data_IF_096180128638
#
_entry.id   IF_096180128638
#
_cell.length_a   1.000
_cell.length_b   1.000
_cell.length_c   1.000
_cell.angle_alpha   90.00
_cell.angle_beta   90.00
_cell.angle_gamma   90.00
#
_symmetry.space_group_name_H-M   'P 1'
#
loop_
_entity.id
_entity.type
_entity.pdbx_description
1 polymer ?
#
# COMPACT_ATOMS: atom_id res chain seq x y z
N UNK A 1 -16.77 -23.21 -12.14
CA UNK A 1 -16.18 -22.23 -13.04
C UNK A 1 -14.79 -22.79 -12.32
N UNK A 2 -13.53 -22.42 -13.49
CA UNK A 2 -12.03 -22.49 -13.00
C UNK A 2 -11.57 -21.17 -13.18
N UNK A 3 -11.00 -20.90 -12.24
CA UNK A 3 -10.27 -19.00 -12.44
C UNK A 3 -8.86 -19.59 -12.87
N UNK A 4 -8.51 -18.75 -13.78
CA UNK A 4 -7.17 -18.61 -14.14
C UNK A 4 -6.34 -17.75 -14.52
N UNK A 5 -5.19 -16.93 -13.46
CA UNK A 5 -4.55 -15.73 -13.41
C UNK A 5 -3.59 -15.88 -14.46
N UNK A 6 -3.62 -15.16 -15.55
CA UNK A 6 -2.83 -14.78 -16.49
C UNK A 6 -2.49 -13.18 -16.39
N UNK A 7 -1.19 -13.04 -17.18
CA UNK A 7 -1.25 -11.74 -17.18
C UNK A 7 -1.12 -11.01 -18.66
N UNK A 8 -1.62 -9.44 -17.98
CA UNK A 8 -2.56 -9.35 -19.90
C UNK A 8 -1.63 -7.46 -19.07
N UNK A 9 -1.32 -7.27 -20.45
CA UNK A 9 -1.11 -5.32 -20.74
C UNK A 9 -2.26 -5.09 -21.19
N UNK A 10 -2.65 -3.73 -20.38
CA UNK A 10 -3.56 -2.92 -20.83
C UNK A 10 -2.67 -1.90 -21.99
N UNK A 11 -3.58 -1.82 -23.19
CA UNK A 11 -2.84 -0.75 -24.63
C UNK A 11 -3.03 0.39 -24.49
N UNK A 12 -2.74 1.29 -25.08
CA UNK A 12 -3.32 2.81 -25.24
C UNK A 12 -4.64 2.99 -25.82
N UNK A 13 -4.97 1.82 -26.10
CA UNK A 13 -6.53 2.16 -26.97
C UNK A 13 -7.83 1.48 -25.73
N UNK A 14 -6.95 0.72 -24.92
CA UNK A 14 -7.89 0.30 -23.72
C UNK A 14 -8.00 -1.23 -23.95
N UNK A 15 -7.39 -1.71 -24.21
CA UNK A 15 -7.75 -3.15 -25.27
C UNK A 15 -6.51 -4.15 -24.07
N UNK A 16 -6.99 -4.97 -23.45
CA UNK A 16 -6.39 -5.82 -22.77
C UNK A 16 -5.39 -7.10 -23.99
N UNK A 17 -4.45 -6.90 -23.75
CA UNK A 17 -3.96 -8.33 -24.79
C UNK A 17 -3.09 -9.15 -23.62
N UNK A 18 -3.10 -10.62 -23.63
CA UNK A 18 -2.61 -11.40 -22.67
C UNK A 18 -1.49 -11.44 -23.46
N UNK A 19 -0.49 -11.43 -22.50
CA UNK A 19 0.72 -12.30 -22.96
C UNK A 19 1.21 -13.05 -23.39
N UNK A 20 0.14 -14.74 -22.94
CA UNK A 20 0.30 -15.88 -22.98
C UNK A 20 -0.91 -16.26 -23.44
N UNK A 21 -0.86 -17.51 -24.48
CA UNK A 21 -1.84 -17.77 -24.86
C UNK A 21 -2.86 -18.60 -24.05
N UNK A 22 -3.81 -18.33 -23.69
CA UNK A 22 -5.21 -19.17 -22.98
C UNK A 22 -5.57 -20.30 -23.24
N UNK A 23 -4.42 -21.56 -22.77
CA UNK A 23 -4.85 -23.30 -23.29
C UNK A 23 -6.17 -23.54 -22.75
N UNK A 24 -7.07 -23.11 -22.90
CA UNK A 24 -8.46 -23.25 -22.54
C UNK A 24 -8.91 -24.59 -23.60
N UNK A 25 -9.11 -25.75 -23.82
CA UNK A 25 -9.26 -26.83 -24.14
C UNK A 25 -11.01 -26.39 -25.16
N UNK A 26 -11.46 -25.47 -24.86
CA UNK A 26 -12.71 -25.65 -25.71
C UNK A 26 -13.52 -23.92 -25.89
N UNK A 27 -13.66 -23.75 -27.43
CA UNK A 27 -14.11 -22.17 -27.14
C UNK A 27 -15.13 -22.22 -26.21
N UNK A 28 -15.21 -21.22 -25.74
CA UNK A 28 -16.12 -20.96 -24.68
C UNK A 28 -16.56 -19.48 -24.18
N UNK A 29 -17.41 -18.98 -23.90
CA UNK A 29 -17.68 -17.77 -23.38
C UNK A 29 -17.09 -17.27 -21.99
N UNK A 30 -15.83 -16.50 -21.81
CA UNK A 30 -15.09 -16.21 -20.30
C UNK A 30 -15.60 -15.37 -19.80
N UNK A 31 -15.34 -14.98 -18.21
CA UNK A 31 -15.57 -14.03 -17.56
C UNK A 31 -14.10 -13.33 -17.75
N UNK A 32 -14.38 -11.97 -17.60
CA UNK A 32 -12.74 -11.46 -17.41
C UNK A 32 -12.93 -10.95 -16.13
N UNK A 33 -11.89 -10.64 -14.83
CA UNK A 33 -11.71 -10.21 -14.02
C UNK A 33 -10.31 -8.99 -13.52
N UNK A 34 -10.55 -8.09 -13.77
CA UNK A 34 -9.14 -7.21 -14.09
C UNK A 34 -8.96 -6.29 -12.90
N UNK A 35 -7.68 -6.88 -11.84
CA UNK A 35 -7.18 -6.38 -10.85
C UNK A 35 -6.36 -4.61 -10.81
N UNK A 36 -6.55 -3.94 -11.23
CA UNK A 36 -5.75 -2.86 -11.32
C UNK A 36 -5.01 -2.49 -9.85
N UNK A 37 -4.01 -2.12 -9.47
CA UNK A 37 -3.47 -1.84 -8.44
C UNK A 37 -4.00 -0.36 -8.40
N UNK A 38 -4.80 0.00 -7.30
CA UNK A 38 -4.78 2.03 -6.83
C UNK A 38 -3.53 1.97 -6.75
N UNK A 39 -2.53 2.83 -7.85
CA UNK A 39 -0.96 3.17 -7.21
C UNK A 39 -1.13 4.64 -6.43
N UNK A 40 -2.68 5.02 -6.40
CA UNK A 40 -2.92 5.88 -5.08
C UNK A 40 -3.28 5.27 -3.37
N UNK A 41 -2.47 3.99 -3.48
CA UNK A 41 -2.63 3.60 -2.24
C UNK A 41 -1.04 3.59 -1.49
N UNK A 42 -0.43 4.45 -2.60
CA UNK A 42 0.36 5.54 -1.91
C UNK A 42 0.10 6.16 -0.87
N UNK A 43 -0.80 5.75 0.50
CA UNK A 43 -0.92 6.69 1.88
C UNK A 43 0.58 7.69 1.71
N UNK A 44 0.81 8.89 1.08
CA UNK A 44 1.63 10.10 1.34
C UNK A 44 0.98 9.67 2.58
N UNK A 45 1.70 9.74 3.04
CA UNK A 45 2.07 10.90 5.16
C UNK A 45 1.76 12.00 5.04
N UNK A 46 0.46 12.33 5.16
CA UNK A 46 -0.74 13.48 5.10
C UNK A 46 0.87 14.77 5.78
N UNK A 47 1.46 13.91 6.66
CA UNK A 47 2.92 14.92 7.19
C UNK A 47 3.64 15.26 6.08
N UNK A 48 3.57 16.75 6.07
CA UNK A 48 4.92 17.10 4.98
C UNK A 48 6.31 17.03 6.26
N UNK A 49 7.44 16.63 5.18
CA UNK A 49 8.80 16.33 5.48
C UNK A 49 9.46 17.26 6.41
N UNK A 50 8.20 18.73 6.38
CA UNK A 50 8.99 19.90 7.28
C UNK A 50 8.32 19.15 8.57
N UNK A 51 7.01 19.05 8.94
CA UNK A 51 6.36 18.98 10.43
C UNK A 51 7.35 17.51 10.88
N UNK A 52 7.85 16.48 10.29
CA UNK A 52 8.11 15.92 10.53
C UNK A 52 9.58 16.02 10.82
N UNK A 53 10.36 16.96 10.36
CA UNK A 53 11.86 16.86 10.82
C UNK A 53 11.39 18.51 12.11
N UNK A 54 10.40 19.34 12.03
CA UNK A 54 9.95 20.18 13.12
C UNK A 54 9.61 19.02 14.58
N UNK A 55 8.79 18.11 14.18
CA UNK A 55 8.52 17.42 16.03
C UNK A 55 9.75 16.45 15.96
N UNK A 56 10.42 16.19 15.15
CA UNK A 56 11.56 15.67 15.32
C UNK A 56 13.11 16.28 16.44
N UNK A 57 13.42 17.54 16.11
CA UNK A 57 14.12 18.50 16.87
C UNK A 57 13.32 18.57 18.13
N UNK A 58 11.77 19.04 17.83
CA UNK A 58 11.41 19.28 19.34
C UNK A 58 11.43 17.84 20.29
N UNK A 59 11.33 16.67 19.71
CA UNK A 59 11.52 15.81 20.73
C UNK A 59 13.21 15.16 21.25
N UNK A 60 14.17 15.56 20.45
CA UNK A 60 15.31 15.83 20.75
C UNK A 60 15.47 16.60 21.77
N UNK A 61 14.88 17.86 21.35
CA UNK A 61 15.17 19.05 22.70
C UNK A 61 14.50 18.24 24.08
N UNK A 62 13.28 17.57 23.78
CA UNK A 62 12.68 17.30 25.35
C UNK A 62 13.47 16.31 25.81
N UNK A 63 14.34 15.67 24.88
CA UNK A 63 15.19 14.43 25.39
C UNK A 63 16.22 14.50 26.03
N UNK A 64 16.71 15.58 25.58
CA UNK A 64 17.88 16.45 25.93
C UNK A 64 17.82 17.50 27.40
N UNK A 65 16.49 17.90 27.91
CA UNK A 65 15.87 18.34 28.83
C UNK A 65 15.74 17.47 30.03
N UNK A 66 15.83 15.69 29.46
CA UNK A 66 15.45 15.25 30.59
C UNK A 66 13.70 14.37 30.69
N UNK A 67 12.75 15.23 29.57
CA UNK A 67 11.77 15.26 29.50
C UNK A 67 11.25 14.19 29.09
N UNK A 68 11.28 13.05 29.29
CA UNK A 68 11.08 11.49 28.79
C UNK A 68 10.46 10.29 29.55
N UNK A 69 9.49 9.62 28.98
CA UNK A 69 8.70 8.81 29.46
C UNK A 69 9.59 7.49 29.38
N UNK A 70 10.27 6.50 30.61
CA UNK A 70 10.51 5.15 30.61
C UNK A 70 9.52 4.71 29.94
N UNK A 71 10.16 3.56 28.93
CA UNK A 71 9.57 2.36 28.10
C UNK A 71 8.52 2.13 29.16
N UNK A 72 8.63 1.53 30.60
CA UNK A 72 8.02 0.19 30.94
C UNK A 72 6.58 1.67 31.26
N UNK A 73 6.49 2.47 31.63
CA UNK A 73 5.74 3.79 31.23
C UNK A 73 4.70 3.55 29.82
N UNK A 74 5.18 3.52 29.34
CA UNK A 74 4.62 3.74 27.94
C UNK A 74 3.20 2.95 27.73
N UNK A 75 3.54 1.78 28.05
CA UNK A 75 2.50 0.66 28.16
C UNK A 75 1.22 0.81 29.05
N UNK A 76 1.13 2.06 30.26
CA UNK A 76 0.32 1.98 31.62
C UNK A 76 -1.37 2.65 30.86
N UNK A 77 -1.53 3.31 29.94
CA UNK A 77 -2.40 3.95 29.72
C UNK A 77 -3.02 3.11 28.32
N UNK A 78 -2.83 2.18 27.84
CA UNK A 78 -2.96 1.67 26.56
C UNK A 78 -3.78 0.27 26.76
N UNK A 79 -3.83 0.14 27.71
CA UNK A 79 -5.20 -0.96 28.45
C UNK A 79 -6.33 -0.38 28.66
N UNK A 80 -6.63 0.67 28.87
CA UNK A 80 -8.46 1.16 29.09
C UNK A 80 -8.89 1.41 27.73
#
# INVERSE_FOLDING_TARGET
MKAFEVMATLNNQKQLLLDDNLDIVTPSRVKVILLVSDEEENNFDDTSAQEIKASLRQSLQEAKEGKKIPVEQMWQDIDE
#
